data_IF_058286972929
#
_entry.id   IF_058286972929
#
_cell.length_a   1.000
_cell.length_b   1.000
_cell.length_c   1.000
_cell.angle_alpha   90.00
_cell.angle_beta   90.00
_cell.angle_gamma   90.00
#
_symmetry.space_group_name_H-M   'P 1'
#
loop_
_entity.id
_entity.type
_entity.pdbx_description
1 polymer ?
#
# COMPACT_ATOMS: atom_id res chain seq x y z
N UNK A 1 4.68 -15.92 -15.76
CA UNK A 1 3.92 -15.15 -14.76
C UNK A 1 4.43 -13.73 -14.93
N UNK A 2 3.67 -12.75 -15.40
CA UNK A 2 3.92 -11.34 -15.44
C UNK A 2 4.55 -10.84 -14.32
N UNK A 3 5.75 -10.57 -14.14
CA UNK A 3 6.68 -9.73 -13.06
C UNK A 3 6.23 -8.43 -13.64
N UNK A 4 5.67 -8.01 -12.07
CA UNK A 4 5.54 -6.25 -11.86
C UNK A 4 6.81 -5.68 -12.29
N UNK A 5 6.91 -4.53 -13.12
CA UNK A 5 8.12 -3.70 -13.05
C UNK A 5 7.92 -2.41 -12.86
N UNK A 6 8.78 -1.46 -11.98
CA UNK A 6 8.36 -0.10 -11.62
C UNK A 6 9.60 0.18 -12.11
N UNK A 7 9.79 1.38 -12.75
CA UNK A 7 10.48 2.50 -12.84
C UNK A 7 11.19 3.31 -11.35
N UNK A 8 12.38 3.02 -11.91
CA UNK A 8 13.61 3.10 -10.60
C UNK A 8 13.64 2.19 -9.50
N UNK A 9 12.84 1.32 -9.31
CA UNK A 9 13.15 0.58 -8.76
C UNK A 9 13.44 -1.01 -8.52
N UNK A 10 14.29 -1.35 -7.87
CA UNK A 10 14.82 -2.92 -8.22
C UNK A 10 13.77 -4.03 -8.03
N UNK A 11 13.92 -5.03 -8.63
CA UNK A 11 13.40 -6.39 -8.37
C UNK A 11 13.38 -6.34 -6.86
N UNK A 12 14.27 -6.53 -6.25
CA UNK A 12 14.25 -6.52 -4.23
C UNK A 12 13.44 -5.91 -3.40
N UNK A 13 13.39 -4.81 -3.68
CA UNK A 13 12.54 -3.73 -3.71
C UNK A 13 11.19 -3.98 -3.79
N UNK A 14 11.12 -4.24 -5.03
CA UNK A 14 9.23 -4.33 -5.55
C UNK A 14 8.73 -5.95 -4.87
N UNK A 15 9.78 -6.94 -4.84
CA UNK A 15 9.62 -8.44 -3.86
C UNK A 15 8.91 -8.12 -2.50
N UNK A 16 10.19 -7.26 -1.85
CA UNK A 16 10.17 -6.99 -0.37
C UNK A 16 8.48 -6.03 -0.15
N UNK A 17 8.79 -5.25 -0.96
CA UNK A 17 7.28 -4.70 -0.59
C UNK A 17 5.96 -5.49 -0.90
N UNK A 18 5.93 -5.93 -1.66
CA UNK A 18 5.11 -6.90 -2.17
C UNK A 18 4.91 -8.10 -0.51
N UNK A 19 5.99 -8.44 -0.03
CA UNK A 19 6.29 -9.17 1.13
C UNK A 19 5.44 -8.01 2.31
N UNK A 20 5.86 -6.96 2.57
CA UNK A 20 5.02 -5.77 3.38
C UNK A 20 3.70 -5.90 3.20
N UNK A 21 3.05 -5.63 1.71
CA UNK A 21 1.69 -5.57 1.57
C UNK A 21 1.06 -7.02 2.17
N UNK A 22 1.82 -7.96 1.71
CA UNK A 22 0.97 -8.93 2.30
C UNK A 22 1.24 -9.65 3.98
N UNK A 23 2.53 -9.06 4.52
CA UNK A 23 1.92 -9.35 5.95
C UNK A 23 1.17 -8.08 7.20
N UNK A 24 0.90 -7.00 5.84
CA UNK A 24 -0.01 -5.92 6.47
C UNK A 24 -1.46 -6.35 6.28
N UNK A 25 -1.49 -7.69 5.16
CA UNK A 25 -3.04 -8.21 5.06
C UNK A 25 -4.10 -7.59 4.03
N UNK A 26 -3.02 -6.69 3.54
CA UNK A 26 -3.82 -5.93 1.88
C UNK A 26 -3.49 -6.67 1.37
N UNK A 27 -3.01 -7.53 0.87
CA UNK A 27 -2.61 -8.14 -0.10
C UNK A 27 -2.47 -10.05 -0.11
N UNK A 28 -2.33 -10.83 -0.77
CA UNK A 28 -2.14 -11.99 -1.23
C UNK A 28 -1.29 -12.51 -2.04
N UNK A 29 -0.39 -13.25 -1.38
CA UNK A 29 0.71 -13.57 -2.62
C UNK A 29 1.42 -15.20 -2.11
N UNK A 30 2.40 -15.56 -2.64
CA UNK A 30 3.39 -16.46 -2.57
C UNK A 30 4.75 -16.36 -2.38
N UNK A 31 5.16 -16.49 -1.20
CA UNK A 31 6.89 -16.55 -1.40
C UNK A 31 7.60 -16.80 -2.75
N UNK A 32 8.31 -16.25 -2.87
CA UNK A 32 9.22 -16.54 -3.80
C UNK A 32 10.97 -16.55 -4.13
N UNK A 33 10.99 -16.57 -2.16
CA UNK A 33 12.73 -16.43 -2.08
C UNK A 33 13.32 -17.27 -2.44
N UNK A 34 14.54 -17.26 -2.61
CA UNK A 34 15.40 -18.22 -3.11
C UNK A 34 16.41 -18.09 -2.00
N UNK A 35 17.73 -19.19 -2.06
CA UNK A 35 18.62 -18.96 -0.86
C UNK A 35 19.38 -17.93 -1.29
N UNK A 36 19.76 -17.24 -2.07
CA UNK A 36 21.08 -16.05 -2.08
C UNK A 36 19.78 -15.13 -1.88
N UNK A 37 18.62 -15.29 -1.68
CA UNK A 37 18.14 -13.18 -0.92
C UNK A 37 18.35 -13.21 -0.13
N UNK A 38 18.20 -11.92 0.25
CA UNK A 38 19.20 -11.16 1.59
C UNK A 38 17.54 -10.70 1.96
N UNK A 39 16.70 -10.41 0.95
CA UNK A 39 15.11 -9.71 1.88
C UNK A 39 14.27 -10.77 1.17
N UNK A 40 12.95 -11.05 1.87
CA UNK A 40 12.04 -11.94 1.18
C UNK A 40 11.52 -11.28 -0.53
N UNK A 41 11.13 -12.13 -1.12
CA UNK A 41 10.46 -11.60 -2.25
C UNK A 41 9.22 -12.48 -2.81
N UNK A 42 8.01 -11.76 -2.56
CA UNK A 42 7.02 -11.91 -2.50
C UNK A 42 6.37 -11.71 -3.67
N UNK A 43 5.98 -12.74 -4.50
CA UNK A 43 4.50 -12.47 -5.56
C UNK A 43 3.61 -12.80 -5.39
N UNK A 44 2.80 -11.16 -5.87
CA UNK A 44 1.34 -10.71 -5.41
C UNK A 44 0.51 -11.54 -6.40
N UNK A 45 -0.91 -12.50 -5.67
CA UNK A 45 -1.92 -13.05 -6.56
C UNK A 45 -2.52 -11.97 -6.78
N UNK A 46 -3.44 -11.69 -5.95
CA UNK A 46 -4.78 -10.65 -5.39
C UNK A 46 -4.62 -9.75 -4.26
N UNK A 47 -5.49 -8.57 -3.81
CA UNK A 47 -5.24 -7.78 -3.07
C UNK A 47 -6.63 -8.64 -2.12
N UNK A 48 -6.65 -8.07 -0.81
CA UNK A 48 -7.74 -8.62 -0.11
C UNK A 48 -8.56 -7.51 -0.09
N UNK A 49 -9.81 -7.73 0.67
CA UNK A 49 -11.12 -6.67 1.04
C UNK A 49 -10.80 -5.24 1.42
N UNK A 50 -9.99 -5.40 2.39
CA UNK A 50 -8.94 -4.20 3.52
C UNK A 50 -7.94 -3.65 1.82
N UNK A 51 -7.29 -4.11 1.34
CA UNK A 51 -6.66 -3.72 0.44
C UNK A 51 -7.21 -3.47 -1.08
N UNK A 52 -8.36 -3.57 -0.97
CA UNK A 52 -9.32 -2.92 -2.04
C UNK A 52 -10.03 -1.47 -1.62
N UNK A 53 -10.10 -1.81 -0.67
CA UNK A 53 -10.72 -0.59 0.63
C UNK A 53 -9.69 0.45 0.24
N UNK A 54 -8.61 -0.12 0.85
CA UNK A 54 -7.30 1.19 0.65
C UNK A 54 -7.12 1.43 -0.68
N UNK A 55 -7.01 0.57 -1.65
CA UNK A 55 -6.64 1.00 -3.57
C UNK A 55 -8.09 2.60 -3.40
N UNK A 56 -8.78 1.97 -3.08
CA UNK A 56 -9.94 2.83 -3.76
C UNK A 56 -10.28 4.10 -2.96
N UNK A 57 -9.19 4.18 -1.54
CA UNK A 57 -10.01 5.08 -0.58
C UNK A 57 -8.56 6.10 -1.31
N UNK A 58 -7.08 5.58 -1.50
CA UNK A 58 -6.11 6.08 -1.99
C UNK A 58 -6.25 6.62 -3.80
N UNK A 59 -7.24 5.85 -4.91
CA UNK A 59 -7.37 5.92 -5.79
C UNK A 59 -7.71 7.92 -6.37
N UNK A 60 -8.06 9.17 -5.43
CA UNK A 60 -8.06 9.86 -5.92
C UNK A 60 -6.86 10.65 -5.32
N UNK A 61 -6.14 11.42 -6.45
CA UNK A 61 -5.27 12.04 -6.19
C UNK A 61 -5.16 13.27 -5.30
N UNK A 62 -5.70 13.78 -5.31
CA UNK A 62 -5.98 14.98 -3.68
C UNK A 62 -5.91 14.65 -2.75
N UNK A 63 -6.96 13.42 -2.71
CA UNK A 63 -6.98 12.73 -0.80
C UNK A 63 -5.74 12.29 -0.84
N UNK A 64 -4.36 11.64 -1.94
CA UNK A 64 -3.42 10.66 -1.79
C UNK A 64 -2.45 11.85 -1.43
N UNK A 65 -2.11 13.09 -2.14
CA UNK A 65 -1.49 14.07 -1.74
C UNK A 65 -1.33 14.95 -0.16
N UNK A 66 -2.57 14.77 0.14
CA UNK A 66 -3.04 15.15 1.42
C UNK A 66 -2.35 14.72 2.46
N UNK A 67 -2.75 13.30 2.32
CA UNK A 67 -2.28 12.34 3.24
C UNK A 67 -0.43 12.09 3.21
N UNK A 68 -0.41 12.12 2.23
CA UNK A 68 1.52 12.44 2.16
C UNK A 68 1.92 13.94 2.58
N UNK A 69 1.30 14.56 2.47
CA UNK A 69 1.49 15.95 3.01
C UNK A 69 1.59 16.19 4.53
N UNK A 70 0.67 15.49 5.05
CA UNK A 70 0.15 15.35 6.72
C UNK A 70 1.45 14.12 7.34
N UNK A 71 1.69 13.26 6.51
CA UNK A 71 2.99 12.36 6.61
C UNK A 71 4.52 13.13 6.86
N UNK A 72 4.51 13.65 5.95
CA UNK A 72 5.78 14.60 5.78
C UNK A 72 5.88 15.78 6.90
N UNK A 73 5.31 15.84 7.31
CA UNK A 73 4.64 16.87 8.68
C UNK A 73 5.29 16.03 9.92
N UNK A 74 4.37 15.13 9.89
CA UNK A 74 4.64 14.16 11.08
C UNK A 74 6.08 13.72 11.34
N UNK A 75 6.91 13.73 10.20
CA UNK A 75 7.86 12.79 10.40
C UNK A 75 8.10 11.25 10.38
N UNK A 76 6.98 10.52 9.80
CA UNK A 76 6.88 9.34 9.69
C UNK A 76 5.66 8.56 8.59
N UNK A 77 5.28 7.46 9.06
CA UNK A 77 4.59 6.54 7.45
C UNK A 77 3.89 5.71 8.63
N UNK A 78 2.46 5.41 8.31
CA UNK A 78 1.59 3.72 9.12
C UNK A 78 0.70 3.89 7.99
N UNK A 79 0.18 2.98 7.72
CA UNK A 79 -0.34 2.32 6.62
C UNK A 79 -2.05 2.90 7.16
N UNK A 80 -2.12 1.57 8.83
CA UNK A 80 -3.28 2.27 9.10
C UNK A 80 -4.29 3.68 9.37
N UNK A 81 -2.67 4.49 10.04
CA UNK A 81 -3.39 5.82 10.36
C UNK A 81 -3.97 6.44 8.53
N UNK A 82 -2.96 5.98 7.30
CA UNK A 82 -3.27 6.48 6.11
C UNK A 82 -4.57 6.23 5.82
N UNK A 83 -4.92 5.35 5.96
CA UNK A 83 -6.46 4.88 5.63
C UNK A 83 -7.72 5.45 6.43
N UNK A 84 -7.43 5.45 7.94
CA UNK A 84 -8.28 6.44 8.65
C UNK A 84 -8.42 7.37 7.80
N UNK A 85 -7.37 8.22 7.45
CA UNK A 85 -7.10 9.79 7.46
C UNK A 85 -7.88 9.95 6.01
N UNK A 86 -7.38 9.07 4.95
CA UNK A 86 -8.75 8.71 3.75
C UNK A 86 -9.55 8.67 3.86
N UNK A 87 -10.50 7.78 4.25
CA UNK A 87 -11.57 7.26 4.69
C UNK A 87 -12.07 8.79 5.43
N UNK A 88 -11.95 9.68 6.32
CA UNK A 88 -12.32 10.89 7.06
C UNK A 88 -12.41 11.92 5.58
N UNK A 89 -11.38 12.13 4.74
CA UNK A 89 -11.36 12.68 3.76
C UNK A 89 -12.56 12.28 2.40
N UNK A 90 -12.74 11.05 2.54
CA UNK A 90 -14.60 10.19 1.51
C UNK A 90 -15.73 11.08 2.73
N UNK A 91 -15.44 10.20 4.07
CA UNK A 91 -16.73 10.78 4.27
C UNK A 91 -17.13 12.48 4.37
N UNK A 92 -16.21 13.53 4.32
CA UNK A 92 -15.86 14.85 4.17
C UNK A 92 -16.47 14.79 2.74
N UNK A 93 -16.50 14.45 1.73
CA UNK A 93 -16.91 14.46 0.46
C UNK A 93 -18.23 13.89 0.06
N UNK A 94 -18.80 13.25 0.92
CA UNK A 94 -20.24 12.59 1.13
C UNK A 94 -21.05 13.96 2.22
N UNK A 95 -20.46 14.66 2.73
CA UNK A 95 -21.56 15.66 3.23
C UNK A 95 -22.01 14.93 5.06
N UNK A 96 -21.29 13.68 5.10
CA UNK A 96 -21.53 12.84 6.46
C UNK A 96 -20.54 13.22 6.99
N UNK A 97 -20.87 14.92 8.06
CA UNK A 97 -20.04 15.19 9.38
C UNK A 97 -20.80 14.10 10.33
N UNK A 98 -19.79 13.48 10.84
CA UNK A 98 -20.37 12.88 12.27
C UNK A 98 -20.65 14.31 13.22
#
# INVERSE_FOLDING_TARGET
TPTVRLEGYSSEQIGYHSYLLVDAGLAAGMDGSNLDDVVPQFCLNNLTWEGHEFLDAARDETHWNKTKDMFARVGGFSLPLALEFLLQLMKQKLGASD
#
